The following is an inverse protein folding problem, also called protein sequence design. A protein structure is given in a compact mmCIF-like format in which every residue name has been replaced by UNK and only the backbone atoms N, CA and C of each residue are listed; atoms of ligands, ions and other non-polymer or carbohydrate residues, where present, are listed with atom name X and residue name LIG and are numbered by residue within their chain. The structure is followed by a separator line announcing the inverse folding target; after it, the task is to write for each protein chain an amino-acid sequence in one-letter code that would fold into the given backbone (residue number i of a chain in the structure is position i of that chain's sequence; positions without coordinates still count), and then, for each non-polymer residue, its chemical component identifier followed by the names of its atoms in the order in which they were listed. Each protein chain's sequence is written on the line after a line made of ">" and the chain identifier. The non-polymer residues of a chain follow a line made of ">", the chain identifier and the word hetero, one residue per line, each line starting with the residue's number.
data_IF_364868094768
#
_entry.id   IF_364868094768
#
_cell.length_a   1.000
_cell.length_b   1.000
_cell.length_c   1.000
_cell.angle_alpha   90.00
_cell.angle_beta   90.00
_cell.angle_gamma   90.00
#
_symmetry.space_group_name_H-M   'P 1'
#
loop_
_entity.id
_entity.type
_entity.pdbx_description
1 polymer ?
#
# COMPACT_ATOMS: atom_id res chain seq x y z
N UNK A 1 13.32 -37.97 -4.54
CA UNK A 1 13.47 -37.57 -3.43
C UNK A 1 13.06 -36.00 -3.54
N UNK A 2 12.11 -35.65 -3.05
CA UNK A 2 11.13 -34.01 -3.36
C UNK A 2 12.04 -33.29 -2.48
N UNK A 3 12.20 -32.27 -3.01
CA UNK A 3 13.23 -31.10 -2.24
C UNK A 3 12.12 -30.53 -1.01
N UNK A 4 12.28 -30.42 -0.06
CA UNK A 4 11.64 -29.90 1.24
C UNK A 4 11.17 -28.30 1.24
N UNK A 5 10.03 -28.27 1.27
CA UNK A 5 8.82 -26.95 0.65
C UNK A 5 9.28 -26.02 1.41
N UNK A 6 10.20 -25.04 1.43
CA UNK A 6 10.48 -23.82 2.42
C UNK A 6 9.56 -23.13 3.40
N UNK A 7 9.59 -23.28 4.72
CA UNK A 7 8.62 -23.05 5.16
C UNK A 7 8.80 -21.75 5.26
N UNK A 8 8.00 -20.85 5.14
CA UNK A 8 7.71 -19.78 5.94
C UNK A 8 8.58 -19.13 7.22
N UNK A 9 10.00 -18.37 6.97
CA UNK A 9 10.60 -18.03 8.00
C UNK A 9 9.51 -17.52 8.91
N UNK A 10 10.17 -17.69 10.31
CA UNK A 10 9.55 -16.90 11.69
C UNK A 10 9.08 -15.84 11.56
N UNK A 11 9.97 -14.68 11.53
CA UNK A 11 10.35 -13.03 11.23
C UNK A 11 9.01 -12.95 10.46
N UNK A 12 8.59 -13.65 9.18
CA UNK A 12 7.63 -13.27 8.25
C UNK A 12 6.39 -13.28 8.38
N UNK A 13 6.09 -14.29 8.98
CA UNK A 13 4.52 -14.86 10.20
C UNK A 13 4.56 -13.61 11.45
N UNK A 14 5.76 -13.62 11.75
CA UNK A 14 5.21 -12.52 13.19
C UNK A 14 5.33 -11.34 12.73
N UNK A 15 6.01 -10.52 11.63
CA UNK A 15 5.98 -9.37 10.59
C UNK A 15 3.72 -9.43 10.35
N UNK A 16 3.46 -10.57 9.77
CA UNK A 16 2.01 -10.21 9.00
C UNK A 16 1.54 -10.26 10.19
N UNK A 17 1.34 -11.03 11.29
CA UNK A 17 1.19 -10.67 12.92
C UNK A 17 1.02 -9.12 13.22
N UNK A 18 2.21 -9.08 13.51
CA UNK A 18 2.32 -7.62 14.28
C UNK A 18 1.73 -6.42 13.40
N UNK A 19 1.78 -6.54 11.79
CA UNK A 19 0.64 -5.96 10.72
C UNK A 19 -0.54 -5.56 10.97
N UNK A 20 -1.24 -6.94 11.21
CA UNK A 20 -2.83 -7.03 11.33
C UNK A 20 -2.83 -6.27 12.97
N UNK A 21 -2.12 -6.57 13.96
CA UNK A 21 -2.46 -5.77 15.26
C UNK A 21 -2.39 -4.48 15.19
N UNK A 22 -1.42 -3.73 14.54
CA UNK A 22 -1.27 -2.35 14.10
C UNK A 22 -2.64 -1.88 13.40
N UNK A 23 -3.12 -2.52 12.33
CA UNK A 23 -4.08 -2.35 11.69
C UNK A 23 -5.65 -2.53 12.51
N UNK A 24 -6.06 -3.32 13.55
CA UNK A 24 -6.79 -3.69 13.62
C UNK A 24 -7.35 -2.71 15.34
N UNK A 25 -5.93 -2.12 15.72
CA UNK A 25 -5.61 -1.29 16.91
C UNK A 25 -5.21 -2.53 17.93
N UNK A 26 -5.11 -3.21 17.63
CA UNK A 26 -4.83 -4.12 18.82
C UNK A 26 -3.44 -3.55 19.58
N UNK A 27 -2.33 -3.37 18.77
CA UNK A 27 -1.26 -2.52 18.95
C UNK A 27 -1.66 -1.49 18.71
N UNK A 28 -2.01 0.58 19.43
CA UNK A 28 -3.14 1.21 18.83
C UNK A 28 -1.56 2.36 19.04
N UNK A 29 -1.81 3.08 18.01
CA UNK A 29 -0.36 4.16 17.62
C UNK A 29 -0.27 5.02 18.73
N UNK A 30 0.69 5.65 18.84
CA UNK A 30 1.03 6.18 20.20
C UNK A 30 1.75 4.84 21.21
N UNK A 31 1.41 4.06 21.22
CA UNK A 31 2.16 2.59 21.86
C UNK A 31 3.33 2.18 21.83
N UNK A 32 3.92 2.09 22.82
CA UNK A 32 5.56 1.20 22.62
C UNK A 32 5.58 0.03 23.34
N UNK A 33 6.38 -0.91 22.42
CA UNK A 33 6.65 -2.20 23.01
C UNK A 33 7.65 -2.66 22.36
N UNK A 34 8.41 -3.18 24.29
CA UNK A 34 10.14 -3.84 23.72
C UNK A 34 9.95 -5.15 22.81
N UNK A 35 11.43 -5.70 22.49
CA UNK A 35 11.58 -6.35 21.57
C UNK A 35 11.60 -7.57 22.43
N UNK A 36 11.51 -7.49 23.78
CA UNK A 36 11.67 -8.72 25.02
C UNK A 36 9.86 -8.87 25.24
N UNK A 37 8.82 -7.86 25.20
CA UNK A 37 7.79 -8.42 25.84
C UNK A 37 6.93 -9.00 24.28
N UNK A 38 7.25 -8.56 22.76
CA UNK A 38 6.73 -8.70 22.00
C UNK A 38 7.52 -10.71 21.39
N UNK A 39 8.76 -10.88 22.16
CA UNK A 39 9.19 -12.07 21.83
C UNK A 39 8.57 -12.96 23.17
N UNK A 40 8.62 -12.59 24.24
CA UNK A 40 7.29 -13.27 25.20
C UNK A 40 6.19 -13.96 24.51
N UNK A 41 5.06 -12.60 24.30
CA UNK A 41 4.07 -12.38 23.55
C UNK A 41 3.73 -13.72 22.47
N UNK A 42 4.72 -13.42 21.68
CA UNK A 42 4.30 -14.41 20.27
C UNK A 42 5.36 -15.74 20.34
N UNK A 43 6.20 -15.79 21.59
CA UNK A 43 6.77 -17.27 22.01
C UNK A 43 7.99 -17.68 20.61
N UNK A 44 8.51 -16.16 20.50
CA UNK A 44 9.50 -16.25 19.46
C UNK A 44 10.81 -15.71 20.14
N UNK A 45 12.04 -16.27 19.66
CA UNK A 45 13.63 -15.52 20.16
C UNK A 45 13.67 -13.90 19.47
N UNK A 46 14.86 -13.09 20.21
CA UNK A 46 14.37 -11.70 19.97
C UNK A 46 14.98 -11.49 18.42
N UNK A 47 15.58 -12.63 17.74
CA UNK A 47 16.05 -12.05 16.47
C UNK A 47 14.72 -11.94 15.43
N UNK A 48 13.85 -13.07 15.13
CA UNK A 48 12.68 -12.90 14.36
C UNK A 48 11.89 -11.58 14.53
N UNK A 49 11.76 -11.12 15.82
CA UNK A 49 11.07 -9.88 16.36
C UNK A 49 11.99 -8.40 15.83
N UNK A 50 13.06 -8.41 15.84
CA UNK A 50 14.21 -7.28 15.29
C UNK A 50 13.80 -7.43 14.23
N UNK A 51 13.66 -8.92 13.01
CA UNK A 51 13.95 -8.73 12.00
C UNK A 51 12.33 -8.31 11.00
N UNK A 52 10.97 -8.37 11.55
CA UNK A 52 9.96 -7.98 11.63
C UNK A 52 9.58 -7.07 12.08
N UNK A 53 10.93 -6.13 13.13
CA UNK A 53 10.53 -4.68 13.14
C UNK A 53 11.01 -4.11 12.29
N UNK A 54 12.58 -4.67 11.57
CA UNK A 54 12.95 -3.27 11.08
C UNK A 54 12.13 -3.56 9.14
N UNK A 55 11.51 -5.00 9.09
CA UNK A 55 10.46 -4.79 7.76
C UNK A 55 9.18 -4.22 8.00
N UNK A 56 8.44 -3.88 9.50
CA UNK A 56 7.63 -3.27 9.59
C UNK A 56 7.99 -1.84 9.78
N UNK A 57 9.42 -1.09 9.71
CA UNK A 57 9.87 0.20 9.66
C UNK A 57 10.17 0.83 8.69
N UNK A 58 10.52 0.02 7.60
CA UNK A 58 10.21 -0.13 6.29
C UNK A 58 9.01 0.24 5.67
N UNK A 59 7.92 -0.38 5.93
CA UNK A 59 7.05 -0.20 6.06
C UNK A 59 6.11 1.58 6.25
N UNK A 60 6.96 2.24 7.51
CA UNK A 60 6.14 2.55 7.88
C UNK A 60 5.34 2.78 9.33
N UNK A 61 5.08 1.18 9.67
CA UNK A 61 4.22 1.07 10.26
C UNK A 61 4.55 1.21 11.91
N UNK A 62 5.62 1.00 12.18
CA UNK A 62 6.36 1.14 13.30
C UNK A 62 7.36 2.32 13.05
N UNK A 63 8.16 2.75 14.34
CA UNK A 63 9.43 3.63 14.23
C UNK A 63 10.53 2.42 15.34
N UNK A 64 11.26 2.32 15.19
CA UNK A 64 12.58 1.54 16.23
C UNK A 64 13.40 2.59 17.18
N UNK A 65 12.72 2.79 18.49
CA UNK A 65 14.02 3.53 19.31
C UNK A 65 15.12 2.53 19.63
N UNK A 66 16.35 2.59 19.62
CA UNK A 66 17.05 2.29 20.62
C UNK A 66 17.05 2.06 21.34
N UNK A 67 17.28 0.79 22.13
CA UNK A 67 17.15 -0.20 23.49
C UNK A 67 16.35 0.16 24.03
N UNK A 68 14.58 0.64 23.57
CA UNK A 68 13.61 0.65 24.00
C UNK A 68 12.62 -0.08 23.25
N UNK A 69 12.91 -0.64 22.13
CA UNK A 69 11.90 -1.04 21.18
C UNK A 69 11.42 -0.84 20.11
N UNK A 70 9.75 -0.60 19.59
CA UNK A 70 9.59 -0.43 18.46
C UNK A 70 7.95 0.58 19.46
N UNK A 71 7.82 1.75 18.36
CA UNK A 71 6.00 2.83 18.88
C UNK A 71 5.43 2.47 17.49
N UNK A 72 4.29 2.36 17.36
CA UNK A 72 3.45 2.65 16.55
C UNK A 72 3.55 4.00 15.76
N UNK A 73 3.74 4.92 15.22
CA UNK A 73 3.46 6.18 15.01
C UNK A 73 2.10 6.53 15.08
N UNK A 74 2.16 8.01 15.57
CA UNK A 74 0.51 8.47 15.57
C UNK A 74 -0.30 8.43 14.17
N UNK A 75 -1.18 7.75 13.80
CA UNK A 75 -1.83 7.83 12.42
C UNK A 75 -2.70 9.67 12.07
N UNK A 76 -2.04 10.11 11.57
CA UNK A 76 -2.97 11.46 11.33
C UNK A 76 -2.94 12.21 10.30
N UNK A 77 -3.46 13.18 9.56
CA UNK A 77 -3.92 13.43 8.65
C UNK A 77 -3.00 13.92 7.42
N UNK A 78 -1.38 14.74 8.38
CA UNK A 78 -0.21 14.82 8.08
C UNK A 78 0.05 13.63 7.36
N UNK A 79 0.73 12.81 8.52
CA UNK A 79 1.28 11.52 7.99
C UNK A 79 0.56 10.60 6.48
N UNK A 80 -0.65 11.20 6.37
CA UNK A 80 -1.11 10.57 5.34
C UNK A 80 -0.92 11.51 4.16
N UNK A 81 -1.19 12.54 4.32
CA UNK A 81 -0.73 13.70 3.41
C UNK A 81 0.65 13.64 2.82
N UNK A 82 1.93 13.16 3.44
CA UNK A 82 2.80 13.19 3.33
C UNK A 82 3.34 11.97 2.65
N UNK A 83 2.78 10.87 2.56
CA UNK A 83 2.73 9.29 2.22
C UNK A 83 2.03 9.66 1.10
N UNK A 84 1.20 10.07 0.90
CA UNK A 84 0.16 10.32 -0.14
C UNK A 84 0.94 11.19 -1.90
N UNK A 85 2.19 12.47 -1.41
CA UNK A 85 2.86 13.24 -1.82
C UNK A 85 3.92 12.88 -2.32
N UNK A 86 4.54 11.54 -1.60
CA UNK A 86 5.65 10.64 -2.26
C UNK A 86 4.72 9.52 -3.31
N UNK A 87 4.17 9.27 -3.26
CA UNK A 87 3.45 8.41 -4.03
C UNK A 87 3.02 9.05 -5.36
N UNK A 88 2.11 10.20 -5.04
CA UNK A 88 1.71 10.64 -6.21
C UNK A 88 3.62 10.99 -7.06
N UNK A 89 4.44 11.66 -6.29
CA UNK A 89 5.96 12.10 -7.09
C UNK A 89 6.53 10.45 -7.93
N UNK A 90 6.35 9.63 -6.84
CA UNK A 90 6.86 8.36 -7.93
C UNK A 90 6.10 7.35 -8.71
N UNK A 91 5.05 7.08 -8.70
CA UNK A 91 3.52 6.72 -9.45
C UNK A 91 3.76 7.54 -10.86
N UNK A 92 3.87 8.65 -10.68
CA UNK A 92 4.17 9.44 -12.05
C UNK A 92 5.35 9.64 -12.39
N UNK A 93 6.39 9.56 -11.91
CA UNK A 93 7.88 9.45 -12.89
C UNK A 93 7.68 7.86 -13.25
N UNK A 94 7.05 6.55 -12.69
CA UNK A 94 7.06 5.08 -13.36
C UNK A 94 5.88 5.12 -14.41
N UNK A 95 4.76 5.58 -13.97
CA UNK A 95 4.23 6.09 -15.18
C UNK A 95 4.50 6.56 -16.64
N UNK A 96 5.38 7.81 -16.52
CA UNK A 96 6.01 8.03 -17.06
C UNK A 96 6.89 7.23 -17.85
N UNK A 97 7.62 6.66 -17.14
CA UNK A 97 8.73 5.58 -17.76
C UNK A 97 8.14 3.97 -18.68
N UNK A 98 6.87 3.87 -17.91
CA UNK A 98 6.04 2.90 -18.45
C UNK A 98 5.60 3.44 -20.28
N UNK A 99 5.13 4.70 -20.32
CA UNK A 99 4.59 4.92 -21.57
C UNK A 99 5.85 5.04 -22.40
N UNK A 100 7.13 5.39 -22.53
CA UNK A 100 8.30 5.27 -22.79
C UNK A 100 8.37 3.96 -23.60
N UNK A 101 7.82 2.82 -22.58
CA UNK A 101 8.75 1.45 -23.01
C UNK A 101 8.20 0.28 -23.08
N UNK A 102 6.26 0.47 -22.83
CA UNK A 102 5.52 -0.77 -22.84
C UNK A 102 5.57 -1.17 -23.81
N UNK A 103 5.49 -2.80 -23.99
CA UNK A 103 4.96 -3.56 -25.21
C UNK A 103 3.40 -3.87 -25.20
N UNK A 104 2.51 -3.77 -26.72
CA UNK A 104 1.50 -4.55 -26.82
C UNK A 104 1.39 -5.45 -25.75
N UNK A 105 2.02 -6.83 -25.41
CA UNK A 105 1.85 -7.83 -24.29
C UNK A 105 1.88 -7.36 -23.36
N UNK A 106 3.08 -6.25 -23.13
CA UNK A 106 2.67 -5.58 -21.44
C UNK A 106 1.45 -4.85 -20.80
N UNK A 107 0.85 -4.37 -22.20
CA UNK A 107 -0.59 -3.49 -21.77
C UNK A 107 -1.63 -4.05 -22.25
N UNK A 108 -1.59 -5.53 -22.56
CA UNK A 108 -2.54 -6.46 -22.46
C UNK A 108 -3.13 -6.54 -21.18
N UNK A 109 -1.79 -7.40 -20.27
CA UNK A 109 -1.77 -7.43 -19.07
C UNK A 109 -2.02 -6.40 -18.56
N UNK A 110 -1.24 -5.28 -18.20
CA UNK A 110 -1.93 -3.48 -17.17
C UNK A 110 -3.52 -3.64 -18.04
N UNK A 111 -4.00 -4.01 -18.90
CA UNK A 111 -5.34 -3.53 -19.10
C UNK A 111 -6.22 -4.78 -18.35
N UNK A 112 -5.78 -6.07 -18.12
CA UNK A 112 -6.58 -7.48 -17.63
C UNK A 112 -6.86 -6.99 -16.13
N UNK A 113 -5.59 -6.63 -15.51
CA UNK A 113 -6.03 -5.86 -14.10
C UNK A 113 -6.82 -4.81 -13.83
N UNK A 114 -6.91 -3.88 -14.72
CA UNK A 114 -8.13 -2.81 -14.73
C UNK A 114 -9.13 -3.21 -14.99
N UNK A 115 -9.25 -4.35 -15.78
CA UNK A 115 -10.73 -4.87 -16.20
C UNK A 115 -11.01 -5.49 -14.80
N UNK A 116 -10.53 -6.11 -14.20
CA UNK A 116 -10.20 -7.16 -13.39
C UNK A 116 -10.57 -6.23 -11.87
N UNK A 117 -10.73 -4.78 -11.79
CA UNK A 117 -10.44 -4.10 -10.70
C UNK A 117 -12.00 -3.41 -10.83
N UNK A 118 -12.89 -3.17 -12.08
CA UNK A 118 -13.31 -2.52 -12.44
C UNK A 118 -14.82 -3.64 -12.44
N UNK A 119 -14.62 -4.90 -12.93
CA UNK A 119 -15.49 -5.66 -12.26
C UNK A 119 -15.61 -5.89 -10.60
N UNK A 120 -14.10 -6.01 -10.14
CA UNK A 120 -15.02 -5.74 -8.63
C UNK A 120 -15.82 -4.45 -8.19
N UNK A 121 -15.06 -3.37 -8.51
CA UNK A 121 -15.69 -2.52 -8.05
C UNK A 121 -17.49 -2.09 -8.38
N UNK A 122 -17.80 -2.94 -9.54
CA UNK A 122 -19.33 -2.96 -9.70
C UNK A 122 -19.90 -4.10 -8.94
N UNK A 123 -19.35 -5.16 -8.34
CA UNK A 123 -19.90 -5.88 -6.74
C UNK A 123 -19.45 -5.59 -5.85
N UNK A 124 -19.00 -4.22 -5.64
CA UNK A 124 -18.83 -3.61 -4.03
C UNK A 124 -17.29 -4.52 -3.30
N UNK A 125 -16.95 -5.77 -4.06
CA UNK A 125 -15.77 -6.07 -3.22
C UNK A 125 -14.72 -5.35 -3.38
N UNK A 126 -14.71 -4.66 -2.31
CA UNK A 126 -13.14 -3.71 -1.74
C UNK A 126 -12.47 -4.25 -1.73
N UNK A 127 -12.08 -5.80 -1.25
CA UNK A 127 -11.25 -6.74 -0.94
C UNK A 127 -10.33 -7.07 -2.21
N UNK A 128 -10.93 -7.38 -3.42
CA UNK A 128 -10.46 -7.59 -4.49
C UNK A 128 -10.27 -6.65 -5.35
N UNK A 129 -11.20 -5.50 -5.06
CA UNK A 129 -10.80 -4.09 -5.96
C UNK A 129 -9.27 -3.49 -5.12
N UNK A 130 -9.19 -3.94 -3.75
CA UNK A 130 -7.77 -3.04 -3.57
C UNK A 130 -6.39 -4.15 -4.38
N UNK A 131 -6.58 -5.62 -4.47
CA UNK A 131 -6.02 -6.40 -4.94
C UNK A 131 -5.34 -6.03 -5.79
N UNK A 132 -6.60 -6.19 -7.31
CA UNK A 132 -6.69 -5.67 -8.29
C UNK A 132 -5.96 -4.24 -8.69
N UNK A 133 -6.44 -3.26 -8.16
CA UNK A 133 -5.37 -1.75 -7.75
C UNK A 133 -3.80 -2.17 -7.61
N UNK A 134 -3.37 -3.12 -6.61
CA UNK A 134 -2.12 -3.56 -6.46
C UNK A 134 -1.40 -4.13 -7.91
N UNK A 135 -1.99 -4.47 -8.38
CA UNK A 135 -1.25 -5.53 -9.53
C UNK A 135 -1.27 -4.40 -10.79
N UNK A 136 -2.62 -4.06 -10.71
CA UNK A 136 -2.32 -2.49 -11.94
C UNK A 136 -1.01 -1.97 -11.81
N UNK A 137 -0.91 -1.79 -10.84
CA UNK A 137 0.34 -0.50 -10.61
C UNK A 137 1.42 -1.33 -10.69
N UNK A 138 2.04 -2.27 -9.92
CA UNK A 138 2.97 -3.27 -10.02
C UNK A 138 3.28 -3.16 -11.67
N UNK A 139 2.07 -3.94 -12.44
CA UNK A 139 2.51 -4.35 -13.42
C UNK A 139 2.92 -2.79 -14.53
N UNK A 140 2.47 -1.95 -14.12
CA UNK A 140 2.96 -0.18 -14.84
C UNK A 140 4.44 0.24 -13.99
N UNK A 141 4.67 -0.01 -12.65
CA UNK A 141 6.24 -0.13 -12.20
C UNK A 141 6.92 -1.09 -12.44
N UNK A 142 6.23 -2.77 -13.11
CA UNK A 142 7.43 -3.14 -13.43
C UNK A 142 8.12 -3.08 -14.95
N UNK A 143 7.15 -2.22 -15.52
CA UNK A 143 7.42 -1.88 -17.07
C UNK A 143 8.69 -0.25 -17.19
N UNK A 144 8.46 0.30 -16.22
CA UNK A 144 9.07 1.16 -15.61
C UNK A 144 10.53 0.83 -15.37
N UNK A 145 10.78 -0.36 -15.02
CA UNK A 145 11.96 -0.65 -14.38
C UNK A 145 13.07 -0.06 -13.97
N UNK A 146 12.52 1.02 -12.59
CA UNK A 146 12.77 1.78 -11.63
C UNK A 146 12.84 0.55 -10.52
N UNK A 147 13.84 0.24 -9.77
CA UNK A 147 13.69 -0.82 -8.77
C UNK A 147 13.43 -0.32 -7.70
N UNK A 148 14.27 0.82 -7.51
CA UNK A 148 14.52 1.39 -6.34
C UNK A 148 13.19 2.56 -6.08
N UNK A 149 12.08 2.87 -6.63
CA UNK A 149 11.39 3.83 -6.75
C UNK A 149 10.12 2.48 -6.54
N UNK A 150 10.32 1.24 -7.12
CA UNK A 150 9.42 0.39 -7.22
C UNK A 150 8.71 0.06 -5.72
N UNK A 151 9.93 -0.07 -4.73
CA UNK A 151 10.40 -0.67 -3.39
C UNK A 151 9.86 0.01 -2.30
N UNK A 152 9.83 1.35 -2.70
CA UNK A 152 9.48 2.84 -1.56
C UNK A 152 8.01 2.81 -1.93
N UNK A 153 7.68 2.76 -3.19
CA UNK A 153 6.40 2.22 -3.50
C UNK A 153 5.34 1.23 -3.03
N UNK A 154 5.96 0.17 -3.01
CA UNK A 154 5.22 -0.87 -2.75
C UNK A 154 5.43 -1.20 -1.40
N UNK A 155 6.56 -0.64 -0.64
CA UNK A 155 6.59 -0.48 1.29
C UNK A 155 5.40 0.38 1.82
N UNK A 156 5.24 1.06 0.76
CA UNK A 156 4.00 2.28 1.77
C UNK A 156 2.95 2.23 1.20
N UNK A 157 2.44 0.97 -0.17
CA UNK A 157 0.80 0.60 -0.45
C UNK A 157 0.58 -0.26 0.56
N UNK A 158 1.22 -0.86 0.72
CA UNK A 158 0.88 -1.85 1.73
C UNK A 158 0.20 -1.47 3.07
N UNK A 159 0.74 -0.24 3.39
CA UNK A 159 0.37 0.86 4.66
C UNK A 159 -1.16 1.64 4.14
N UNK A 160 -1.00 1.90 3.48
CA UNK A 160 -2.17 2.26 2.83
C UNK A 160 -3.97 1.71 2.55
N UNK A 161 -3.16 0.52 2.08
CA UNK A 161 -4.30 -0.82 1.51
C UNK A 161 -5.09 -1.02 2.96
N UNK A 162 -3.90 -1.09 4.01
CA UNK A 162 -4.28 -2.04 5.18
C UNK A 162 -5.23 -0.42 5.53
N UNK A 163 -5.29 0.53 6.06
CA UNK A 163 -5.71 1.39 6.24
C UNK A 163 -7.02 1.69 5.50
N UNK A 164 -7.38 1.65 4.65
CA UNK A 164 -8.16 1.57 3.74
C UNK A 164 -9.33 0.50 4.04
N UNK A 165 -8.54 -0.89 4.40
CA UNK A 165 -9.55 -1.72 4.50
C UNK A 165 -10.13 -1.01 5.50
N UNK A 166 -9.45 -0.63 6.57
CA UNK A 166 -10.48 -0.20 8.03
C UNK A 166 -11.39 0.76 7.81
N UNK A 167 -10.87 1.73 6.91
CA UNK A 167 -11.93 3.36 6.79
C UNK A 167 -13.13 2.88 5.97
N UNK A 168 -12.87 1.60 5.28
CA UNK A 168 -13.76 1.63 3.96
C UNK A 168 -13.10 1.94 2.52
N UNK A 169 -13.81 0.98 1.68
CA UNK A 169 -13.14 1.64 0.11
C UNK A 169 -14.47 1.74 -0.50
N UNK A 170 -15.19 2.63 -0.80
CA UNK A 170 -16.78 2.91 -0.95
C UNK A 170 -16.87 3.01 -2.02
N UNK A 171 -18.12 2.25 -3.24
CA UNK A 171 -18.33 1.85 -4.05
C UNK A 171 -17.97 2.99 -4.82
N UNK A 172 -18.54 4.16 -4.32
CA UNK A 172 -18.21 5.48 -5.38
C UNK A 172 -16.98 5.61 -5.83
N UNK A 173 -15.36 5.67 -4.95
CA UNK A 173 -14.27 6.14 -5.02
C UNK A 173 -13.82 4.53 -5.84
N UNK A 174 -14.55 3.34 -5.54
CA UNK A 174 -14.08 2.40 -6.44
C UNK A 174 -14.60 2.70 -7.53
N UNK A 175 -15.43 3.43 -8.40
CA UNK A 175 -15.83 3.82 -9.58
C UNK A 175 -15.05 5.01 -10.53
N UNK A 176 -14.99 5.46 -8.89
CA UNK A 176 -14.29 6.59 -9.86
C UNK A 176 -12.33 6.35 -9.83
N UNK A 177 -12.06 5.08 -9.28
CA UNK A 177 -11.03 4.71 -9.58
C UNK A 177 -10.62 3.63 -10.49
N UNK A 178 -11.56 2.97 -11.01
CA UNK A 178 -11.77 2.45 -12.63
C UNK A 178 -11.60 3.13 -13.47
N UNK A 179 -12.05 4.66 -13.73
CA UNK A 179 -11.90 5.48 -14.98
C UNK A 179 -11.15 5.82 -14.50
N UNK A 180 -10.01 6.52 -13.53
CA UNK A 180 -9.05 6.88 -13.80
C UNK A 180 -7.16 5.75 -14.13
N UNK A 181 -8.21 4.67 -13.83
CA UNK A 181 -7.34 3.69 -14.23
C UNK A 181 -7.54 3.54 -15.79
N UNK A 182 -8.32 3.86 -16.34
CA UNK A 182 -9.01 3.88 -17.92
C UNK A 182 -8.07 4.66 -18.58
N UNK A 183 -8.27 5.99 -17.83
CA UNK A 183 -7.31 7.57 -18.57
C UNK A 183 -5.90 6.98 -18.71
N UNK A 184 -5.24 6.41 -17.60
CA UNK A 184 -3.82 5.83 -17.60
C UNK A 184 -3.78 5.08 -18.80
N UNK A 185 -4.48 4.00 -18.54
CA UNK A 185 -4.31 2.76 -19.72
C UNK A 185 -4.16 3.56 -21.35
N UNK A 186 -4.93 4.78 -21.83
CA UNK A 186 -5.08 5.54 -22.60
C UNK A 186 -3.72 6.37 -23.02
N UNK A 187 -3.23 6.86 -22.10
CA UNK A 187 -1.98 7.54 -21.91
C UNK A 187 -0.85 6.61 -22.58
N UNK A 188 -0.81 5.27 -22.21
CA UNK A 188 0.03 4.22 -22.46
C UNK A 188 0.22 3.72 -23.35
N UNK A 189 -1.31 3.38 -24.21
CA UNK A 189 -1.70 3.30 -25.35
C UNK A 189 -1.01 4.20 -26.55
N UNK A 190 -1.08 5.64 -25.74
CA UNK A 190 -0.42 6.70 -27.23
C UNK A 190 0.55 6.56 -26.88
N UNK A 191 1.30 6.20 -25.81
CA UNK A 191 2.90 6.27 -25.49
C UNK A 191 2.98 7.65 -25.40
N UNK A 192 2.57 8.36 -24.58
CA UNK A 192 2.90 9.74 -24.09
C UNK A 192 2.70 9.74 -22.59
N UNK A 193 4.33 10.18 -22.50
CA UNK A 193 5.04 10.18 -21.25
C UNK A 193 4.41 11.08 -20.46
N UNK A 194 3.66 12.41 -20.63
CA UNK A 194 3.41 13.39 -19.91
C UNK A 194 2.18 13.31 -19.64
N UNK A 195 1.13 12.55 -20.54
CA UNK A 195 -0.37 12.32 -19.83
C UNK A 195 -0.03 11.12 -19.07
N UNK A 196 0.49 10.02 -19.40
CA UNK A 196 0.88 9.13 -18.40
C UNK A 196 0.89 9.38 -16.70
N UNK A 197 2.56 10.16 -16.96
CA UNK A 197 2.58 10.99 -15.35
C UNK A 197 1.59 11.88 -14.76
N UNK A 198 0.62 12.71 -15.65
CA UNK A 198 -0.46 13.65 -14.83
C UNK A 198 -1.40 12.41 -14.33
N UNK A 199 -2.30 11.55 -15.75
CA UNK A 199 -3.10 10.21 -15.03
C UNK A 199 -2.63 10.09 -13.71
N UNK A 200 -1.53 9.01 -13.73
CA UNK A 200 -1.04 8.74 -12.42
C UNK A 200 -0.97 8.91 -11.52
N UNK A 201 -1.23 10.95 -11.49
CA UNK A 201 -0.90 11.43 -10.42
C UNK A 201 -1.85 12.28 -10.07
N UNK A 202 -2.58 12.39 -11.27
CA UNK A 202 -4.10 12.56 -10.20
C UNK A 202 -5.18 11.96 -9.78
N UNK A 203 -4.64 10.42 -10.12
CA UNK A 203 -5.10 9.45 -9.85
C UNK A 203 -5.00 9.07 -8.38
N UNK A 204 -3.77 9.24 -7.52
CA UNK A 204 -3.18 9.50 -6.60
C UNK A 204 -3.56 10.48 -5.67
N UNK A 205 -3.47 11.35 -5.71
CA UNK A 205 -4.52 12.59 -5.76
C UNK A 205 -5.94 12.66 -5.12
N UNK A 206 -6.57 11.87 -6.11
CA UNK A 206 -8.25 12.08 -5.59
C UNK A 206 -8.36 10.83 -4.77
N UNK A 207 -7.45 9.84 -4.43
CA UNK A 207 -7.28 8.25 -3.88
C UNK A 207 -6.93 9.20 -2.63
N UNK A 208 -5.54 10.51 -2.21
CA UNK A 208 -5.47 11.04 -0.90
C UNK A 208 -6.99 11.49 -0.24
N UNK A 209 -7.25 12.35 -0.82
CA UNK A 209 -8.51 13.10 -0.97
C UNK A 209 -9.65 12.87 -0.22
N UNK A 210 -10.26 11.15 -0.78
CA UNK A 210 -11.08 10.07 -0.22
C UNK A 210 -10.40 9.92 0.97
N UNK A 211 -9.17 9.13 1.18
CA UNK A 211 -8.42 8.85 2.70
C UNK A 211 -8.60 9.28 3.10
N UNK A 212 -8.81 11.09 3.30
CA UNK A 212 -8.47 12.08 4.74
C UNK A 212 -9.90 12.45 4.55
N UNK A 213 -10.69 12.51 3.80
CA UNK A 213 -12.03 12.71 4.44
C UNK A 213 -12.51 11.04 5.12
N UNK A 214 -12.74 10.18 5.07
CA UNK A 214 -13.10 9.25 5.76
C UNK A 214 -12.22 8.95 7.39
N UNK A 215 -11.10 9.41 6.95
CA UNK A 215 -10.02 9.27 8.45
C UNK A 215 -10.83 10.75 9.15
N UNK A 216 -11.27 12.03 8.71
CA UNK A 216 -11.90 12.84 9.37
C UNK A 216 -12.76 12.78 9.91
N UNK A 217 -13.56 11.78 9.14
CA UNK A 217 -14.82 11.50 9.61
C UNK A 217 -14.94 10.05 10.88
N UNK A 218 -13.97 9.29 10.83
CA UNK A 218 -13.38 8.36 11.40
C UNK A 218 -12.84 9.30 13.21
N UNK A 219 -12.32 10.55 13.04
CA UNK A 219 -12.24 10.84 14.24
C UNK A 219 -13.11 11.64 14.55
N UNK A 220 -14.16 12.10 13.73
CA UNK A 220 -15.50 12.59 14.64
C UNK A 220 -16.74 11.97 14.90
N UNK A 221 -16.33 11.11 14.83
CA UNK A 221 -17.35 9.71 15.26
C UNK A 221 -16.41 9.21 16.56
N UNK A 222 -15.08 9.47 17.07
CA UNK A 222 -14.62 8.99 18.52
C UNK A 222 -15.15 9.84 19.30
N UNK A 223 -15.94 9.57 20.48
CA UNK A 223 -15.78 10.51 21.43
C UNK A 223 -14.69 11.17 22.39
N UNK A 224 -14.43 12.39 22.35
CA UNK A 224 -13.36 12.99 22.77
C UNK A 224 -13.39 12.31 24.42
N UNK A 225 -12.20 12.04 24.97
CA UNK A 225 -11.87 11.59 26.11
C UNK A 225 -12.17 12.83 27.11
#
# INVERSE_FOLDING_TARGET
>A
MAAPTASTPAYAILRDRLRLAILDGSWPPGTHRTLGALALEHQVSISPVREALLSLEGEGLVEIRQHRGAIVPLLDAKLFADLYDLRGALQSLLARRAAERVTPAQLDGIAAHAAAFEAAAKHDDAAAALRHNESFHAAIDGVAANPQAQAVVAARTAFVNAVRLRLGYGPARMLAAARQHETILEALRARDPEAAAEAAFAHVESARRDLLERFAEEQGRKPRP
#
